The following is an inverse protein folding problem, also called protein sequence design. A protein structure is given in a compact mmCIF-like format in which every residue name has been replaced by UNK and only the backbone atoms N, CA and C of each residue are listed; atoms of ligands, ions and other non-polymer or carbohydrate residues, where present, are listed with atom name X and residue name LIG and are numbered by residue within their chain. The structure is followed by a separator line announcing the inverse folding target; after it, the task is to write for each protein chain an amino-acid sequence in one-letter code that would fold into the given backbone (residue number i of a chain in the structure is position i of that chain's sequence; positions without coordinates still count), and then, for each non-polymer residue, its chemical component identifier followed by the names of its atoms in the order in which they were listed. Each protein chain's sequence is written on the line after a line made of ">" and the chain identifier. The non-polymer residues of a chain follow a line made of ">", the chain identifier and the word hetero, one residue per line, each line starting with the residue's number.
data_IF_107856843810
#
_entry.id   IF_107856843810
#
_cell.length_a   1.000
_cell.length_b   1.000
_cell.length_c   1.000
_cell.angle_alpha   90.00
_cell.angle_beta   90.00
_cell.angle_gamma   90.00
#
_symmetry.space_group_name_H-M   'P 1'
#
loop_
_entity.id
_entity.type
_entity.pdbx_description
1 polymer ?
#
# COMPACT_ATOMS: atom_id res chain seq x y z
N UNK A 1 22.35 8.68 13.43
CA UNK A 1 20.90 9.47 12.95
C UNK A 1 20.33 8.00 12.02
N UNK A 2 19.47 7.32 11.84
CA UNK A 2 19.25 6.24 11.11
C UNK A 2 17.68 7.02 10.29
N UNK A 3 17.66 5.87 8.97
CA UNK A 3 16.81 6.21 7.89
C UNK A 3 15.75 4.77 7.69
N UNK A 4 14.41 5.04 8.53
CA UNK A 4 13.79 4.15 8.98
C UNK A 4 12.42 4.01 7.84
N UNK A 5 12.22 3.57 6.74
CA UNK A 5 11.08 3.38 5.90
C UNK A 5 9.84 2.13 6.62
N UNK A 6 8.80 2.95 7.12
CA UNK A 6 7.76 1.80 6.89
C UNK A 6 6.78 1.46 6.12
N UNK A 7 7.40 0.26 5.53
CA UNK A 7 6.29 0.04 4.47
C UNK A 7 5.17 -1.14 4.24
N UNK A 8 3.72 -0.69 3.91
CA UNK A 8 2.56 -1.46 4.36
C UNK A 8 1.68 -1.74 2.98
N UNK A 9 0.45 -2.41 3.12
CA UNK A 9 -0.22 -2.30 1.98
C UNK A 9 -1.23 -1.15 1.64
N UNK A 10 -2.04 -1.37 2.77
CA UNK A 10 -2.66 0.01 3.14
C UNK A 10 -2.94 0.15 4.53
N UNK A 11 -3.80 1.55 5.40
CA UNK A 11 -4.43 1.42 6.31
C UNK A 11 -5.73 0.63 6.43
N UNK A 12 -6.35 -0.61 5.89
CA UNK A 12 -7.52 -0.45 4.97
C UNK A 12 -7.97 -1.97 6.21
N UNK A 13 -7.82 -2.36 7.68
CA UNK A 13 -8.54 -3.17 8.33
C UNK A 13 -9.21 -2.35 9.46
N UNK A 14 -10.26 -3.14 10.18
CA UNK A 14 -10.76 -2.84 11.22
C UNK A 14 -9.51 -2.90 12.21
N UNK A 15 -9.07 -1.46 12.59
CA UNK A 15 -8.04 -1.28 13.57
C UNK A 15 -7.08 -2.65 13.41
N UNK A 16 -6.48 -2.47 12.73
CA UNK A 16 -5.13 -3.90 12.60
C UNK A 16 -4.11 -3.10 13.62
N UNK A 17 -3.53 -3.71 15.05
CA UNK A 17 -2.98 -3.14 15.93
C UNK A 17 -1.20 -3.38 15.17
N UNK A 18 -1.23 -4.07 13.99
CA UNK A 18 0.49 -3.13 12.90
C UNK A 18 0.05 -1.87 12.45
N UNK A 19 -1.16 -1.00 12.10
CA UNK A 19 -0.95 0.20 11.69
C UNK A 19 -0.57 0.65 12.75
N UNK A 20 -1.51 0.74 14.02
CA UNK A 20 -0.94 1.65 15.27
C UNK A 20 0.26 1.73 15.30
N UNK A 21 1.22 -0.01 15.59
CA UNK A 21 2.62 -0.60 15.49
C UNK A 21 3.83 0.74 14.81
N UNK A 22 2.95 0.67 13.38
CA UNK A 22 3.88 1.93 12.37
C UNK A 22 3.80 3.13 12.97
N UNK A 23 2.82 3.30 12.33
CA UNK A 23 2.58 4.83 13.41
C UNK A 23 3.30 5.36 14.43
N UNK A 24 3.06 4.53 15.35
CA UNK A 24 3.83 4.68 17.00
C UNK A 24 5.47 4.58 16.73
N UNK A 25 5.59 3.64 15.96
CA UNK A 25 7.58 3.72 15.53
C UNK A 25 7.61 4.63 15.04
N UNK A 26 7.26 5.12 14.11
CA UNK A 26 7.55 6.27 13.20
C UNK A 26 7.52 7.82 13.50
N UNK A 27 6.41 7.79 14.54
CA UNK A 27 6.70 8.96 14.78
C UNK A 27 7.81 9.14 16.01
N UNK A 28 7.83 7.74 16.96
CA UNK A 28 8.94 7.87 18.50
C UNK A 28 10.38 8.01 17.33
N UNK A 29 10.71 7.25 16.75
CA UNK A 29 11.59 7.43 16.00
C UNK A 29 12.14 8.61 15.49
N UNK A 30 11.03 9.31 14.44
CA UNK A 30 10.86 10.68 14.40
C UNK A 30 11.34 11.67 15.72
N UNK A 31 10.72 11.52 16.52
CA UNK A 31 10.75 12.39 18.21
C UNK A 31 12.19 11.92 18.56
N UNK A 32 12.39 11.20 18.38
CA UNK A 32 14.26 10.69 18.78
C UNK A 32 15.06 11.06 17.76
N UNK A 33 15.00 11.95 16.79
CA UNK A 33 15.76 12.66 15.79
C UNK A 33 16.23 12.14 14.75
N UNK A 34 15.65 10.51 14.59
CA UNK A 34 15.97 9.36 13.66
C UNK A 34 14.95 10.01 11.89
N UNK A 35 15.62 10.22 10.82
CA UNK A 35 14.49 10.21 9.64
C UNK A 35 13.36 9.03 9.50
N UNK A 36 12.25 8.97 9.31
CA UNK A 36 11.02 8.10 9.49
C UNK A 36 10.11 8.35 8.54
N UNK A 37 9.76 7.42 7.75
CA UNK A 37 8.31 7.82 7.04
C UNK A 37 7.82 6.36 6.69
N UNK A 38 6.63 6.64 6.03
CA UNK A 38 5.60 5.58 5.59
C UNK A 38 5.36 5.50 4.29
N UNK A 39 5.28 4.07 4.25
CA UNK A 39 5.09 4.02 2.44
C UNK A 39 3.52 3.09 2.40
N UNK A 40 2.61 3.65 1.51
CA UNK A 40 1.78 2.74 1.50
C UNK A 40 1.74 1.91 -0.12
N UNK A 41 1.17 0.87 -0.44
CA UNK A 41 0.82 0.59 -1.55
C UNK A 41 -0.01 1.40 -1.90
N UNK A 42 -1.18 1.40 -1.65
CA UNK A 42 -2.56 1.91 -1.96
C UNK A 42 -2.82 3.53 -1.09
N UNK A 43 -3.59 4.32 -1.30
CA UNK A 43 -3.27 5.95 -0.36
C UNK A 43 -4.50 5.80 1.06
N UNK A 44 -4.60 5.97 1.36
CA UNK A 44 -5.17 5.65 2.74
C UNK A 44 -6.80 6.79 2.74
N UNK A 45 -7.50 6.62 2.92
CA UNK A 45 -8.53 7.36 2.88
C UNK A 45 -8.70 8.96 3.43
N UNK A 46 -9.17 9.78 2.70
CA UNK A 46 -9.20 11.07 2.31
C UNK A 46 -9.18 11.58 4.52
N UNK A 47 -10.03 11.12 5.34
CA UNK A 47 -9.97 10.92 6.55
C UNK A 47 -9.54 10.18 7.83
N UNK A 48 -8.71 9.69 6.98
CA UNK A 48 -7.94 8.14 7.82
C UNK A 48 -7.16 8.84 9.02
N UNK A 49 -7.52 8.25 10.19
CA UNK A 49 -7.18 8.93 11.49
C UNK A 49 -5.63 8.68 11.98
N UNK A 50 -5.37 7.24 11.29
CA UNK A 50 -3.99 7.12 11.05
C UNK A 50 -2.81 8.25 10.42
N UNK A 51 -3.23 8.30 8.95
CA UNK A 51 -2.52 9.28 8.28
C UNK A 51 -2.63 10.79 8.75
N UNK A 52 -3.75 11.34 9.47
CA UNK A 52 -3.58 12.76 10.35
C UNK A 52 -2.74 12.71 11.23
N UNK A 53 -2.27 11.22 11.71
CA UNK A 53 -1.52 11.13 12.72
C UNK A 53 -0.08 11.65 12.39
N UNK A 54 0.41 11.07 11.31
CA UNK A 54 1.38 10.96 10.63
C UNK A 54 1.83 12.37 10.57
N UNK A 55 0.88 13.06 9.57
CA UNK A 55 0.61 14.18 9.52
C UNK A 55 1.16 14.75 10.45
N UNK A 56 0.66 15.26 11.55
CA UNK A 56 0.42 15.72 12.51
C UNK A 56 1.95 16.05 13.36
N UNK A 57 2.45 14.69 13.11
CA UNK A 57 3.72 14.57 13.57
C UNK A 57 5.08 15.03 12.71
N UNK A 58 4.39 14.97 11.45
CA UNK A 58 4.83 15.47 10.46
C UNK A 58 5.67 13.97 9.57
N UNK A 59 5.82 13.10 10.51
CA UNK A 59 6.11 11.82 9.48
C UNK A 59 5.77 12.03 8.02
N UNK A 60 6.92 12.20 7.15
CA UNK A 60 6.37 11.43 5.30
C UNK A 60 5.12 10.48 5.34
N UNK A 61 4.45 10.77 4.59
CA UNK A 61 3.38 9.49 3.71
C UNK A 61 3.41 9.93 2.38
N UNK A 62 3.93 8.63 1.58
CA UNK A 62 4.05 8.26 0.64
C UNK A 62 3.09 6.95 0.29
N UNK A 63 2.18 7.47 -1.13
CA UNK A 63 1.48 5.65 -1.37
C UNK A 63 1.81 5.56 -3.14
N UNK A 64 2.23 4.61 -3.69
CA UNK A 64 3.11 3.98 -4.81
C UNK A 64 1.51 3.97 -5.83
N UNK A 65 0.68 3.77 -5.68
CA UNK A 65 -0.83 3.68 -6.33
C UNK A 65 -0.80 5.16 -6.42
N UNK A 66 -1.83 5.80 -7.75
CA UNK A 66 -2.57 6.70 -7.29
C UNK A 66 -3.51 6.51 -7.25
N UNK A 67 -4.64 7.62 -6.33
CA UNK A 67 -5.96 7.03 -5.83
C UNK A 67 -6.97 6.45 -7.27
N UNK A 68 -6.21 7.24 -8.04
CA UNK A 68 -7.53 6.68 -9.74
C UNK A 68 -7.03 5.10 -9.90
N UNK A 69 -5.79 4.48 -9.84
CA UNK A 69 -5.49 3.31 -9.76
C UNK A 69 -5.95 2.49 -9.31
N UNK A 70 -6.02 2.71 -7.68
CA UNK A 70 -6.58 1.77 -6.66
C UNK A 70 -8.22 1.78 -7.06
N UNK A 71 -9.14 3.16 -7.36
CA UNK A 71 -10.28 3.03 -7.47
C UNK A 71 -10.71 2.18 -8.98
N UNK A 72 -9.73 2.19 -9.64
CA UNK A 72 -10.04 1.50 -10.99
C UNK A 72 -9.81 -0.49 -10.19
N UNK A 73 -8.69 -0.51 -9.63
CA UNK A 73 -8.69 -2.27 -8.99
C UNK A 73 -9.73 -2.28 -8.10
N UNK A 74 -10.43 -1.90 -7.79
CA UNK A 74 -11.42 -1.96 -6.47
C UNK A 74 -12.86 -2.20 -8.10
N UNK A 75 -13.05 -1.61 -8.47
CA UNK A 75 -14.04 -1.41 -9.65
C UNK A 75 -13.42 -2.72 -10.22
N UNK A 76 -12.21 -3.20 -10.90
CA UNK A 76 -11.66 -4.50 -11.39
C UNK A 76 -12.54 -5.76 -10.63
N UNK A 77 -12.20 -5.83 -9.53
CA UNK A 77 -12.43 -6.64 -8.58
C UNK A 77 -13.84 -7.20 -8.48
N UNK A 78 -14.42 -6.06 -8.51
CA UNK A 78 -15.95 -5.89 -8.18
C UNK A 78 -16.78 -6.79 -9.62
N UNK A 79 -16.27 -6.02 -10.53
CA UNK A 79 -16.63 -6.50 -11.75
C UNK A 79 -16.52 -7.74 -11.78
N UNK A 80 -14.86 -8.60 -11.86
CA UNK A 80 -14.48 -9.67 -11.54
C UNK A 80 -15.58 -10.96 -10.71
N UNK A 81 -15.64 -10.43 -9.24
CA UNK A 81 -16.46 -11.36 -8.42
C UNK A 81 -17.73 -11.38 -8.84
N UNK A 82 -18.55 -10.26 -9.56
CA UNK A 82 -19.92 -10.29 -10.40
C UNK A 82 -19.60 -11.79 -11.36
N UNK A 83 -18.12 -11.39 -12.14
CA UNK A 83 -18.67 -12.42 -13.31
C UNK A 83 -18.27 -13.70 -13.25
N UNK A 84 -17.49 -13.90 -12.17
CA UNK A 84 -17.17 -15.21 -11.53
C UNK A 84 -18.82 -16.20 -10.75
N UNK A 85 -19.60 -15.18 -9.95
CA UNK A 85 -20.60 -15.62 -9.74
C UNK A 85 -21.56 -15.94 -10.98
N UNK A 86 -21.68 -15.36 -11.66
CA UNK A 86 -22.81 -15.53 -13.13
C UNK A 86 -21.92 -16.76 -13.97
N UNK A 87 -21.28 -16.69 -14.67
CA UNK A 87 -20.28 -17.72 -15.01
C UNK A 87 -19.53 -19.16 -14.14
N UNK A 88 -20.07 -20.24 -14.18
CA UNK A 88 -19.53 -21.19 -13.24
C UNK A 88 -18.60 -22.01 -14.38
N UNK A 89 -18.60 -22.49 -15.65
CA UNK A 89 -17.56 -23.20 -16.19
C UNK A 89 -16.87 -22.61 -17.12
N UNK A 90 -16.82 -21.60 -17.55
CA UNK A 90 -15.58 -20.32 -18.11
C UNK A 90 -14.25 -20.47 -17.55
N UNK A 91 -14.25 -21.32 -16.36
CA UNK A 91 -13.07 -21.19 -15.34
C UNK A 91 -11.48 -21.24 -16.02
N UNK A 92 -11.70 -21.94 -16.97
CA UNK A 92 -10.04 -21.96 -17.57
C UNK A 92 -9.65 -20.88 -17.90
N UNK A 93 -10.24 -20.62 -19.02
CA UNK A 93 -9.95 -19.16 -20.01
C UNK A 93 -9.42 -17.84 -19.27
N UNK A 94 -10.49 -18.00 -18.55
CA UNK A 94 -10.83 -16.46 -17.68
C UNK A 94 -9.94 -16.79 -16.55
N UNK A 95 -9.04 -17.76 -16.25
CA UNK A 95 -8.44 -17.75 -15.18
C UNK A 95 -7.08 -17.69 -15.29
N UNK A 96 -6.75 -18.03 -16.72
CA UNK A 96 -4.97 -17.42 -17.59
C UNK A 96 -5.21 -16.16 -17.26
N UNK A 97 -6.05 -15.71 -17.95
CA UNK A 97 -6.22 -14.32 -19.09
C UNK A 97 -6.15 -13.14 -16.83
N UNK A 98 -6.44 -13.56 -16.32
CA UNK A 98 -6.90 -12.81 -14.69
C UNK A 98 -5.45 -12.98 -14.47
N UNK A 99 -4.76 -14.49 -14.65
CA UNK A 99 -3.25 -14.41 -13.53
C UNK A 99 -2.26 -13.59 -14.46
N UNK A 100 -2.15 -13.75 -15.47
CA UNK A 100 -1.17 -12.83 -16.64
C UNK A 100 -1.88 -10.98 -15.99
N UNK A 101 -2.89 -10.64 -15.77
CA UNK A 101 -3.14 -9.27 -15.46
C UNK A 101 -2.76 -8.89 -13.90
N UNK A 102 -3.26 -9.84 -13.12
CA UNK A 102 -2.54 -10.00 -11.78
C UNK A 102 -1.11 -10.09 -11.74
N UNK A 103 -0.61 -10.48 -12.56
CA UNK A 103 1.24 -10.84 -12.34
C UNK A 103 1.84 -9.40 -13.06
N UNK A 104 1.01 -9.27 -14.34
CA UNK A 104 1.68 -8.17 -14.66
C UNK A 104 1.50 -6.43 -13.80
N UNK A 105 0.54 -6.41 -13.15
CA UNK A 105 -0.01 -5.82 -11.90
C UNK A 105 1.18 -5.55 -11.02
N UNK A 106 1.50 -7.31 -10.35
CA UNK A 106 2.13 -7.05 -9.37
C UNK A 106 4.03 -7.02 -9.41
N UNK A 107 4.24 -7.08 -10.62
CA UNK A 107 5.35 -6.17 -11.45
C UNK A 107 5.63 -4.90 -11.29
N UNK A 108 4.52 -3.96 -11.59
CA UNK A 108 4.62 -2.41 -11.74
C UNK A 108 4.58 -1.57 -10.33
N UNK A 109 3.78 -2.85 -9.01
CA UNK A 109 4.12 -2.33 -8.22
C UNK A 109 5.51 -2.57 -7.46
N UNK A 110 6.23 -3.53 -7.90
CA UNK A 110 7.44 -4.37 -7.47
C UNK A 110 8.30 -3.35 -8.03
N UNK A 111 8.49 -2.38 -9.30
CA UNK A 111 9.41 -1.88 -10.35
C UNK A 111 8.96 -0.40 -9.66
N UNK A 112 7.79 -0.04 -8.87
CA UNK A 112 8.00 0.99 -8.29
C UNK A 112 8.34 1.56 -6.73
N UNK A 113 7.98 0.03 -5.98
CA UNK A 113 8.56 -0.35 -5.07
C UNK A 113 10.23 -0.08 -4.69
N UNK A 114 10.63 -0.64 -5.66
CA UNK A 114 12.43 -1.00 -5.99
C UNK A 114 12.62 0.39 -6.36
N UNK A 115 12.35 1.38 -7.07
CA UNK A 115 12.51 2.57 -7.49
C UNK A 115 12.07 3.97 -6.27
N UNK A 116 11.59 3.39 -5.24
CA UNK A 116 10.98 4.19 -4.57
C UNK A 116 12.43 4.05 -2.94
N UNK A 117 12.72 2.61 -2.79
CA UNK A 117 13.41 2.20 -2.03
C UNK A 117 15.08 2.82 -2.60
N UNK A 118 15.34 2.44 -3.57
CA UNK A 118 17.01 2.84 -4.27
C UNK A 118 16.78 4.38 -4.12
N UNK A 119 15.97 5.39 -4.13
CA UNK A 119 15.30 6.70 -4.53
C UNK A 119 15.88 7.26 -2.55
N UNK A 120 15.10 6.34 -1.50
CA UNK A 120 14.64 6.81 0.02
C UNK A 120 16.27 6.38 0.55
N UNK A 121 17.03 5.45 0.27
CA UNK A 121 17.95 4.80 0.65
C UNK A 121 17.76 4.57 2.37
N UNK A 122 17.24 3.83 2.89
CA UNK A 122 16.43 3.36 3.88
C UNK A 122 17.78 2.56 4.51
N UNK A 123 17.98 2.17 5.79
CA UNK A 123 19.06 1.43 6.70
C UNK A 123 18.26 0.03 6.56
N UNK A 124 18.99 -1.01 6.11
CA UNK A 124 18.13 -2.46 6.67
C UNK A 124 18.35 -2.41 8.00
N UNK A 125 17.37 -2.66 8.78
CA UNK A 125 17.02 -2.86 9.77
C UNK A 125 16.72 -4.16 10.25
#
# INVERSE_FOLDING_TARGET
>A
MMNVLFCKNSFAGPISGADEIVVNYAVGLKAEGHKSAVLLVHPPAADDPLAARLRDAGVPLSSLASSKFTASLAAGRRLAIRAMRAFSPASRLIRTNSRKLVFDLLQRYHDACCEHLTRSRPDLV
#
